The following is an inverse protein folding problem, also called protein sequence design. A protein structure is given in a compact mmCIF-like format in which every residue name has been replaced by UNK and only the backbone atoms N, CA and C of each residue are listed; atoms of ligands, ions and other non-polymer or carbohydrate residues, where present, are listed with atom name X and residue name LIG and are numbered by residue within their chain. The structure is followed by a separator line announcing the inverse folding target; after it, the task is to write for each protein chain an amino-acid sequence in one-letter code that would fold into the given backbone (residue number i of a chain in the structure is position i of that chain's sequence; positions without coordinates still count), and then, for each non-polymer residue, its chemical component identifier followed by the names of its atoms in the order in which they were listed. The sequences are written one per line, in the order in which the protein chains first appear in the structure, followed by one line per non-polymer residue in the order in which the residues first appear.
data_IF_139020924688
#
_entry.id   IF_139020924688
#
_cell.length_a   1.000
_cell.length_b   1.000
_cell.length_c   1.000
_cell.angle_alpha   90.00
_cell.angle_beta   90.00
_cell.angle_gamma   90.00
#
_symmetry.space_group_name_H-M   'P 1'
#
loop_
_entity.id
_entity.type
_entity.pdbx_description
1 polymer ?
#
# COMPACT_ATOMS: atom_id res chain seq x y z
N UNK A 1 11.47 -6.78 -22.35
CA UNK A 1 12.17 -6.66 -21.26
C UNK A 1 13.94 -6.56 -21.42
N UNK A 2 14.55 -6.30 -20.34
CA UNK A 2 15.75 -5.79 -19.80
C UNK A 2 16.60 -7.25 -19.42
N UNK A 3 17.90 -7.33 -19.26
CA UNK A 3 18.59 -8.59 -18.60
C UNK A 3 19.04 -7.14 -18.01
N UNK A 4 18.71 -7.69 -16.44
CA UNK A 4 19.98 -6.75 -14.99
C UNK A 4 21.05 -8.43 -14.65
N UNK A 5 21.94 -7.68 -14.80
CA UNK A 5 23.38 -8.57 -14.38
C UNK A 5 24.01 -8.08 -12.69
N UNK A 6 23.27 -8.49 -11.22
CA UNK A 6 24.07 -7.78 -10.51
C UNK A 6 24.70 -8.72 -9.36
N UNK A 7 25.62 -8.99 -8.53
CA UNK A 7 26.43 -9.40 -8.22
C UNK A 7 25.41 -9.61 -6.45
N UNK A 8 25.39 -10.39 -5.92
CA UNK A 8 24.06 -10.65 -4.74
C UNK A 8 25.29 -11.32 -3.92
N UNK A 9 25.78 -11.39 -2.66
CA UNK A 9 25.99 -12.29 -1.60
C UNK A 9 24.93 -13.39 -1.86
N UNK A 10 25.74 -14.20 -1.37
CA UNK A 10 25.74 -15.79 -1.32
C UNK A 10 24.65 -15.95 -0.17
N UNK A 11 24.22 -15.16 0.68
CA UNK A 11 23.61 -15.42 1.98
C UNK A 11 21.85 -14.65 1.83
N UNK A 12 22.33 -13.57 0.25
CA UNK A 12 20.87 -13.19 0.00
C UNK A 12 20.53 -14.44 -1.11
N UNK A 13 21.16 -14.84 -1.41
CA UNK A 13 20.62 -15.65 -3.11
C UNK A 13 19.83 -17.48 -2.44
N UNK A 14 20.64 -17.43 -1.33
CA UNK A 14 19.92 -18.87 -0.03
C UNK A 14 18.72 -18.19 0.20
N UNK A 15 18.46 -16.91 0.88
CA UNK A 15 17.04 -15.98 1.38
C UNK A 15 16.25 -16.06 -0.20
N UNK A 16 16.70 -15.45 -1.15
CA UNK A 16 15.82 -15.58 -2.03
C UNK A 16 15.22 -16.74 -3.12
N UNK A 17 16.08 -17.95 -2.46
CA UNK A 17 15.76 -19.19 -3.23
C UNK A 17 14.77 -19.41 -2.10
N UNK A 18 14.77 -19.39 -0.63
CA UNK A 18 13.83 -20.23 0.24
C UNK A 18 12.35 -19.39 -0.10
N UNK A 19 12.46 -17.96 -0.33
CA UNK A 19 11.23 -17.47 -0.20
C UNK A 19 10.57 -17.57 -1.27
N UNK A 20 11.33 -17.38 -2.54
CA UNK A 20 10.61 -18.24 -3.83
C UNK A 20 9.96 -19.54 -3.89
N UNK A 21 10.54 -20.50 -3.33
CA UNK A 21 9.90 -21.58 -2.92
C UNK A 21 8.83 -21.02 -2.21
N UNK A 22 8.97 -20.68 -1.27
CA UNK A 22 7.61 -20.56 -0.31
C UNK A 22 5.98 -19.86 -0.78
N UNK A 23 6.73 -18.90 -2.16
CA UNK A 23 5.76 -18.50 -2.63
C UNK A 23 5.32 -18.75 -4.12
N UNK A 24 5.67 -20.30 -4.49
CA UNK A 24 5.66 -20.83 -5.69
C UNK A 24 6.18 -19.65 -6.99
N UNK A 25 7.08 -18.62 -6.52
CA UNK A 25 7.23 -17.84 -7.52
C UNK A 25 9.30 -18.04 -8.44
N UNK A 26 8.87 -17.53 -8.78
CA UNK A 26 10.57 -17.50 -10.25
C UNK A 26 10.95 -16.46 -8.76
N UNK A 27 12.74 -16.56 -8.88
CA UNK A 27 13.40 -15.66 -8.40
C UNK A 27 13.59 -14.53 -8.83
N UNK A 28 13.34 -14.18 -10.40
CA UNK A 28 13.35 -13.29 -10.69
C UNK A 28 12.03 -12.58 -10.95
N UNK A 29 10.58 -13.36 -10.62
CA UNK A 29 9.35 -12.67 -10.23
C UNK A 29 9.23 -12.02 -9.41
N UNK A 30 10.23 -12.83 -8.14
CA UNK A 30 10.16 -11.78 -6.69
C UNK A 30 11.34 -10.48 -6.85
N UNK A 31 12.17 -10.73 -7.38
CA UNK A 31 13.39 -9.57 -7.48
C UNK A 31 12.43 -8.49 -8.37
N UNK A 32 11.97 -8.76 -9.62
CA UNK A 32 11.15 -7.70 -10.65
C UNK A 32 10.02 -6.84 -9.25
N UNK A 33 9.06 -7.52 -8.47
CA UNK A 33 8.12 -7.44 -7.60
C UNK A 33 8.81 -6.43 -6.18
N UNK A 34 10.19 -6.85 -5.92
CA UNK A 34 10.61 -6.21 -4.96
C UNK A 34 11.33 -4.88 -5.51
N UNK A 35 11.42 -4.88 -6.80
CA UNK A 35 12.10 -3.77 -7.62
C UNK A 35 11.22 -2.65 -7.86
N UNK A 36 9.48 -3.38 -8.20
CA UNK A 36 8.68 -2.83 -8.15
C UNK A 36 8.23 -1.98 -7.21
N UNK A 37 8.28 -2.28 -6.06
CA UNK A 37 7.68 -2.25 -4.40
C UNK A 37 8.67 -0.94 -4.20
N UNK A 38 9.44 -1.39 -4.32
CA UNK A 38 10.73 0.01 -4.12
C UNK A 38 10.76 1.57 -4.63
N UNK A 39 10.48 1.13 -6.42
CA UNK A 39 10.42 1.96 -7.16
C UNK A 39 8.93 2.90 -7.29
N UNK A 40 7.86 1.67 -6.96
CA UNK A 40 6.66 2.23 -7.15
C UNK A 40 6.45 3.17 -5.53
N UNK A 41 6.91 2.86 -3.88
CA UNK A 41 7.27 3.78 -3.79
C UNK A 41 7.65 4.81 -3.46
N UNK A 42 8.64 5.06 -3.97
CA UNK A 42 9.95 6.10 -4.59
C UNK A 42 9.23 7.09 -5.60
N UNK A 43 8.08 6.37 -6.22
CA UNK A 43 7.51 6.98 -6.99
C UNK A 43 6.10 8.17 -6.92
N UNK A 44 5.86 7.66 -5.72
CA UNK A 44 4.43 8.17 -4.43
C UNK A 44 5.66 8.89 -4.19
N UNK A 45 6.82 8.98 -3.64
CA UNK A 45 7.94 9.91 -3.00
C UNK A 45 8.36 10.74 -4.03
N UNK A 46 8.49 10.61 -5.70
CA UNK A 46 8.88 11.97 -6.41
C UNK A 46 7.76 12.50 -7.16
N UNK A 47 6.38 12.01 -6.84
CA UNK A 47 5.46 13.08 -7.28
C UNK A 47 4.61 13.54 -6.18
N UNK A 48 5.05 13.36 -4.90
CA UNK A 48 5.13 14.16 -3.35
C UNK A 48 5.39 13.80 -2.00
N UNK A 49 6.91 13.64 -2.01
CA UNK A 49 7.32 13.13 -0.55
C UNK A 49 6.39 14.35 -0.12
N UNK A 50 5.97 13.08 1.26
CA UNK A 50 6.07 13.43 3.03
C UNK A 50 7.94 12.63 3.16
N UNK A 51 8.74 12.98 4.29
CA UNK A 51 10.06 12.57 4.54
C UNK A 51 9.89 11.45 5.39
N UNK A 52 10.79 10.60 5.00
CA UNK A 52 11.41 9.23 6.04
C UNK A 52 11.84 9.68 7.18
N UNK A 53 10.92 9.40 8.04
CA UNK A 53 11.87 9.21 8.75
C UNK A 53 10.54 9.91 10.57
N UNK A 54 9.80 9.27 11.36
CA UNK A 54 8.80 9.41 11.88
C UNK A 54 7.55 8.68 11.78
N UNK A 55 7.41 8.25 13.08
CA UNK A 55 5.93 7.42 13.29
C UNK A 55 4.54 8.87 12.84
N UNK A 56 3.97 8.39 11.29
CA UNK A 56 2.92 9.19 10.73
C UNK A 56 1.74 8.55 11.78
N UNK A 57 2.11 9.52 12.64
CA UNK A 57 0.37 9.86 13.09
C UNK A 57 -0.68 9.71 11.91
N UNK A 58 -0.99 8.73 11.77
CA UNK A 58 -2.10 8.76 10.98
C UNK A 58 -3.64 8.65 11.09
N UNK A 59 -3.91 9.83 11.37
CA UNK A 59 -4.95 10.75 11.77
C UNK A 59 -6.30 10.07 11.25
N UNK A 60 -7.22 9.88 12.12
CA UNK A 60 -8.26 9.17 11.29
C UNK A 60 -9.22 9.75 9.80
N UNK A 61 -8.93 11.50 10.16
CA UNK A 61 -9.07 11.66 8.65
C UNK A 61 -8.24 11.45 7.81
N UNK A 62 -6.94 11.17 7.48
CA UNK A 62 -6.02 10.21 6.60
C UNK A 62 -6.80 9.09 6.48
N UNK A 63 -7.03 8.30 7.54
CA UNK A 63 -7.96 6.85 7.06
C UNK A 63 -9.26 7.15 6.42
N UNK A 64 -9.99 8.13 6.86
CA UNK A 64 -11.29 8.18 5.91
C UNK A 64 -11.10 8.97 4.75
N UNK A 65 -10.17 9.36 3.86
CA UNK A 65 -10.13 10.02 2.81
C UNK A 65 -10.16 8.97 1.87
N UNK A 66 -10.12 7.74 1.91
CA UNK A 66 -9.96 6.87 0.79
C UNK A 66 -11.36 6.79 0.48
N UNK A 67 -12.27 6.29 1.34
CA UNK A 67 -13.79 6.76 1.32
C UNK A 67 -14.75 7.38 0.72
N UNK A 68 -13.89 9.06 1.19
CA UNK A 68 -14.86 9.52 0.09
C UNK A 68 -15.01 9.71 -1.39
N UNK A 69 -16.27 10.00 -1.54
CA UNK A 69 -16.43 10.37 -2.95
C UNK A 69 -17.07 8.46 -3.40
N UNK A 70 -16.97 7.51 -1.93
CA UNK A 70 -17.11 6.00 -2.71
C UNK A 70 -18.92 5.64 -2.72
N UNK A 71 -19.47 7.01 -2.01
CA UNK A 71 -20.94 6.47 -1.76
C UNK A 71 -21.02 7.71 -2.45
N UNK A 72 -22.41 7.23 -3.76
CA UNK A 72 -23.48 8.47 -4.13
C UNK A 72 -24.69 8.74 -3.35
N UNK A 73 -24.89 9.72 -2.77
CA UNK A 73 -25.45 9.69 -1.36
C UNK A 73 -26.90 10.74 -2.23
N UNK A 74 -28.37 9.96 -1.58
CA UNK A 74 -29.47 10.84 -1.96
C UNK A 74 -29.28 11.43 -0.64
N UNK A 75 -29.46 12.95 -0.22
CA UNK A 75 -29.80 13.43 1.14
C UNK A 75 -29.23 13.25 2.13
N UNK A 76 -28.26 14.01 3.04
CA UNK A 76 -27.76 14.16 4.17
C UNK A 76 -28.08 13.26 5.30
N UNK A 77 -27.83 12.05 5.18
CA UNK A 77 -28.24 11.34 6.70
C UNK A 77 -27.77 11.73 8.14
N UNK A 78 -27.23 12.40 8.36
CA UNK A 78 -26.54 12.91 9.28
C UNK A 78 -27.34 14.16 9.83
N UNK A 79 -28.20 14.71 8.93
CA UNK A 79 -29.41 15.53 9.37
C UNK A 79 -30.59 15.28 9.54
N UNK A 80 -30.78 14.17 8.65
CA UNK A 80 -32.38 13.57 8.36
C UNK A 80 -33.04 12.81 9.81
N UNK A 81 -33.44 13.54 10.80
CA UNK A 81 -34.58 13.10 11.72
C UNK A 81 -35.00 11.74 11.43
N UNK A 82 -35.72 11.65 10.07
CA UNK A 82 -36.29 10.49 10.19
C UNK A 82 -35.42 9.39 9.64
N UNK A 83 -34.19 9.24 9.39
CA UNK A 83 -33.33 8.10 9.51
C UNK A 83 -32.63 7.83 10.68
N UNK A 84 -32.73 8.45 11.28
CA UNK A 84 -32.04 8.48 12.82
C UNK A 84 -32.92 8.18 13.81
N UNK A 85 -34.57 7.63 13.69
CA UNK A 85 -35.42 6.84 14.43
C UNK A 85 -34.59 5.38 14.68
N UNK A 86 -34.12 4.81 16.01
CA UNK A 86 -33.79 4.07 16.40
C UNK A 86 -32.52 3.31 16.71
N UNK A 87 -31.93 4.54 16.24
CA UNK A 87 -30.40 4.60 16.70
C UNK A 87 -29.67 5.63 17.69
N UNK A 88 -28.80 4.96 18.65
CA UNK A 88 -28.80 5.29 20.02
C UNK A 88 -29.74 5.19 21.13
N UNK A 89 -29.61 4.45 22.23
CA UNK A 89 -30.27 4.00 23.42
C UNK A 89 -30.97 5.24 24.26
#
# INVERSE_FOLDING_TARGET
MKTLTVKVPDELDVKLGAVAAQRNESKSALIRAAIEGLVGADETSLSNAPPKGGEKEVSCLDLARDLSGCIEETEDLSYNKKYLRGYGL
#
